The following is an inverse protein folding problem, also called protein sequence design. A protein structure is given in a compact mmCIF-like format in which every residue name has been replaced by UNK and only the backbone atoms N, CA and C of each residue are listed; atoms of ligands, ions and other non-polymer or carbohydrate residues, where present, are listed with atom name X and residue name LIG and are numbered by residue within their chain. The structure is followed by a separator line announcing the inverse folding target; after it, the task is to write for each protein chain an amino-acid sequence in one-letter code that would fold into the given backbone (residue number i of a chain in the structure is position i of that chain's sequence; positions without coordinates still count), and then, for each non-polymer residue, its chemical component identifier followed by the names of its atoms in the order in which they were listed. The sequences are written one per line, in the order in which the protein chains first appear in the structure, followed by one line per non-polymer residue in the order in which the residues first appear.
data_IF_523657158817
#
_entry.id   IF_523657158817
#
_cell.length_a   1.000
_cell.length_b   1.000
_cell.length_c   1.000
_cell.angle_alpha   90.00
_cell.angle_beta   90.00
_cell.angle_gamma   90.00
#
_symmetry.space_group_name_H-M   'P 1'
#
loop_
_entity.id
_entity.type
_entity.pdbx_description
1 polymer ?
#
# COMPACT_ATOMS: atom_id res chain seq x y z
N UNK A 1 16.52 -24.23 27.78
CA UNK A 1 17.27 -22.31 27.42
C UNK A 1 18.15 -23.38 26.25
N UNK A 2 18.41 -22.43 25.08
CA UNK A 2 18.65 -23.14 24.26
C UNK A 2 19.32 -21.48 23.25
N UNK A 3 20.92 -21.69 22.78
CA UNK A 3 21.34 -20.48 23.27
C UNK A 3 20.98 -19.85 21.40
N UNK A 4 20.47 -19.06 20.74
CA UNK A 4 20.34 -18.21 19.56
C UNK A 4 21.67 -17.86 19.23
N UNK A 5 22.83 -17.96 19.42
CA UNK A 5 24.09 -17.45 19.14
C UNK A 5 24.71 -18.60 18.29
N UNK A 6 24.27 -19.94 18.26
CA UNK A 6 25.05 -21.12 17.53
C UNK A 6 24.74 -21.00 16.10
N UNK A 7 23.47 -20.10 15.71
CA UNK A 7 23.26 -20.28 13.91
C UNK A 7 23.44 -19.45 13.25
N UNK A 8 24.43 -18.04 13.60
CA UNK A 8 24.69 -16.88 13.05
C UNK A 8 26.33 -17.14 12.51
N UNK A 9 26.63 -18.50 13.43
CA UNK A 9 27.88 -18.58 12.88
C UNK A 9 28.59 -19.37 11.59
N UNK A 10 27.34 -20.26 11.50
CA UNK A 10 26.80 -21.26 10.56
C UNK A 10 27.19 -20.54 9.24
N UNK A 11 26.24 -19.00 9.13
CA UNK A 11 26.33 -18.26 8.21
C UNK A 11 27.81 -17.58 7.35
N UNK A 12 28.47 -17.34 8.23
CA UNK A 12 29.93 -16.45 8.72
C UNK A 12 31.18 -17.25 7.54
N UNK A 13 30.98 -18.57 7.72
CA UNK A 13 31.55 -19.77 7.42
C UNK A 13 31.36 -20.56 6.18
N UNK A 14 30.32 -20.08 5.41
CA UNK A 14 30.26 -20.16 3.85
C UNK A 14 30.46 -19.03 2.92
N UNK A 15 30.95 -18.02 3.28
CA UNK A 15 30.95 -17.54 2.44
C UNK A 15 33.19 -16.54 1.96
N UNK A 16 33.52 -17.49 2.36
CA UNK A 16 34.97 -17.30 2.86
C UNK A 16 36.42 -18.83 1.97
N UNK A 17 35.19 -19.55 1.53
CA UNK A 17 36.53 -20.27 0.75
C UNK A 17 36.53 -20.18 -0.57
N UNK A 18 37.37 -19.01 -0.91
CA UNK A 18 38.05 -19.24 -2.57
C UNK A 18 38.79 -17.65 -2.66
N UNK A 19 39.76 -17.54 -2.14
CA UNK A 19 41.21 -16.73 -2.65
C UNK A 19 42.08 -17.29 -3.67
N UNK A 20 42.80 -16.80 -4.14
CA UNK A 20 43.16 -15.04 -4.29
C UNK A 20 43.61 -14.95 -5.98
N UNK A 21 43.77 -13.09 -5.70
CA UNK A 21 44.47 -12.39 -6.38
C UNK A 21 45.03 -12.90 -7.80
N UNK A 22 44.57 -12.27 -9.07
CA UNK A 22 45.65 -11.26 -9.97
C UNK A 22 45.06 -10.70 -11.38
N UNK A 23 45.26 -9.37 -11.64
CA UNK A 23 45.28 -8.90 -13.00
C UNK A 23 43.83 -8.10 -13.40
N UNK A 24 43.92 -6.97 -13.39
CA UNK A 24 43.17 -5.58 -13.75
C UNK A 24 42.88 -5.66 -15.69
N UNK A 25 41.82 -4.63 -16.01
CA UNK A 25 41.68 -4.51 -16.87
C UNK A 25 40.27 -5.18 -17.27
N UNK A 26 38.96 -3.53 -17.45
CA UNK A 26 37.68 -3.21 -18.30
C UNK A 26 37.19 -3.94 -18.54
N UNK A 27 35.61 -3.47 -18.19
CA UNK A 27 34.26 -3.43 -18.17
C UNK A 27 34.00 -4.65 -18.90
N UNK A 28 31.86 -4.72 -18.46
CA UNK A 28 31.08 -3.68 -18.18
C UNK A 28 30.52 -3.83 -17.19
N UNK A 29 29.73 -3.15 -17.06
CA UNK A 29 28.66 -3.19 -15.07
C UNK A 29 27.65 -4.13 -15.49
N UNK A 30 27.73 -4.86 -14.76
CA UNK A 30 27.09 -6.10 -14.11
C UNK A 30 25.77 -5.17 -13.57
N UNK A 31 25.08 -5.13 -14.44
CA UNK A 31 23.67 -4.41 -13.84
C UNK A 31 23.32 -5.21 -12.48
N UNK A 32 23.19 -3.99 -11.47
CA UNK A 32 22.47 -4.01 -10.31
C UNK A 32 21.33 -4.65 -11.16
N UNK A 33 20.72 -5.72 -10.31
CA UNK A 33 19.45 -6.02 -10.27
C UNK A 33 18.31 -4.97 -10.14
N UNK A 34 17.61 -4.39 -11.09
CA UNK A 34 16.35 -3.45 -10.66
C UNK A 34 15.87 -3.80 -9.15
N UNK A 35 16.19 -3.26 -8.10
CA UNK A 35 15.18 -3.08 -6.82
C UNK A 35 13.93 -3.01 -7.56
N UNK A 36 12.73 -3.98 -7.27
CA UNK A 36 11.67 -4.19 -6.98
C UNK A 36 11.29 -2.76 -6.87
N UNK A 37 10.28 -2.17 -8.37
CA UNK A 37 9.83 -0.44 -7.39
C UNK A 37 8.77 -0.93 -6.98
N UNK A 38 8.80 -0.72 -5.47
CA UNK A 38 7.34 -0.91 -4.68
C UNK A 38 6.65 0.53 -4.74
N UNK A 39 5.47 -0.02 -4.65
CA UNK A 39 4.41 0.69 -4.59
C UNK A 39 3.28 0.81 -3.53
N UNK A 40 3.89 1.71 -2.70
CA UNK A 40 3.34 2.11 -1.40
C UNK A 40 2.14 2.57 -1.17
N UNK A 41 0.87 1.92 -0.91
CA UNK A 41 -0.16 3.30 -1.05
C UNK A 41 -0.74 3.43 0.59
N UNK A 42 -0.85 4.74 1.31
CA UNK A 42 -1.51 4.73 2.51
C UNK A 42 -3.15 5.09 2.81
N UNK A 43 -3.30 3.54 3.52
CA UNK A 43 -4.77 3.07 3.55
C UNK A 43 -5.46 3.54 4.39
N UNK A 44 -6.61 4.31 4.92
CA UNK A 44 -7.39 4.38 5.99
C UNK A 44 -8.85 4.12 5.71
N UNK A 45 -9.50 3.88 7.32
CA UNK A 45 -10.98 3.45 7.05
C UNK A 45 -10.98 1.55 6.58
N UNK A 46 -9.80 1.08 7.02
CA UNK A 46 -9.79 -0.66 7.43
C UNK A 46 -10.56 -0.41 8.83
N UNK A 47 -11.26 -1.41 9.24
CA UNK A 47 -11.99 -1.52 10.09
C UNK A 47 -11.32 -2.18 11.57
N UNK A 48 -10.21 -2.81 10.72
CA UNK A 48 -8.64 -3.12 11.80
C UNK A 48 -7.06 -2.90 11.09
N UNK A 49 -6.57 -2.51 12.09
CA UNK A 49 -5.36 -1.95 11.13
C UNK A 49 -4.11 -3.06 11.24
N UNK A 50 -4.49 -4.88 11.04
CA UNK A 50 -3.85 -5.83 11.29
C UNK A 50 -3.53 -6.44 10.46
N UNK A 51 -2.51 -7.58 9.93
CA UNK A 51 -2.55 -7.77 8.53
C UNK A 51 -3.51 -8.41 7.58
N UNK A 52 -4.35 -8.56 8.39
CA UNK A 52 -5.84 -9.57 7.08
C UNK A 52 -6.03 -8.56 6.32
N UNK A 53 -6.43 -7.35 7.22
CA UNK A 53 -6.74 -6.24 6.66
C UNK A 53 -6.17 -5.64 5.57
N UNK A 54 -4.98 -5.88 6.05
CA UNK A 54 -4.00 -4.94 4.78
C UNK A 54 -3.36 -5.64 3.68
N UNK A 55 -3.95 -7.23 4.16
CA UNK A 55 -3.65 -8.33 2.61
C UNK A 55 -5.40 -8.42 2.26
N UNK A 56 -6.50 -7.95 2.38
CA UNK A 56 -7.66 -7.80 1.81
C UNK A 56 -7.29 -6.55 0.91
N UNK A 57 -6.82 -5.49 1.43
CA UNK A 57 -6.89 -4.23 0.93
C UNK A 57 -6.08 -4.41 -0.31
N UNK A 58 -4.58 -5.02 -0.35
CA UNK A 58 -3.34 -5.70 -1.34
C UNK A 58 -4.27 -6.39 -2.11
N UNK A 59 -5.18 -7.60 -1.91
CA UNK A 59 -5.64 -8.02 -2.73
C UNK A 59 -6.76 -7.33 -3.99
N UNK A 60 -7.19 -6.54 -3.66
CA UNK A 60 -7.85 -5.15 -4.69
C UNK A 60 -7.00 -5.26 -5.98
N UNK A 61 -5.86 -5.06 -5.36
CA UNK A 61 -4.91 -4.91 -6.50
C UNK A 61 -4.28 -6.22 -7.72
N UNK A 62 -4.64 -6.91 -7.12
CA UNK A 62 -4.02 -8.60 -7.10
C UNK A 62 -5.90 -8.91 -8.25
N UNK A 63 -6.86 -8.50 -7.96
CA UNK A 63 -8.12 -8.82 -8.69
C UNK A 63 -8.23 -7.53 -9.88
N UNK A 64 -8.05 -6.75 -9.45
CA UNK A 64 -7.66 -5.35 -11.04
C UNK A 64 -6.40 -5.71 -12.08
N UNK A 65 -5.50 -6.23 -11.27
CA UNK A 65 -4.57 -6.73 -12.51
C UNK A 65 -5.28 -7.88 -13.42
N UNK A 66 -5.65 -9.15 -12.50
CA UNK A 66 -6.36 -10.14 -13.54
C UNK A 66 -7.60 -9.49 -14.08
N UNK A 67 -8.10 -8.50 -13.87
CA UNK A 67 -8.95 -7.98 -14.72
C UNK A 67 -8.37 -6.92 -15.61
N UNK A 68 -7.05 -6.66 -15.49
CA UNK A 68 -6.64 -6.33 -16.97
C UNK A 68 -6.26 -4.72 -16.85
N UNK A 69 -6.42 -3.99 -15.76
CA UNK A 69 -6.33 -3.17 -15.48
C UNK A 69 -4.63 -2.58 -15.23
N UNK A 70 -4.65 -2.09 -16.79
CA UNK A 70 -2.91 -1.91 -16.69
C UNK A 70 -2.21 -1.09 -16.17
N UNK A 71 -2.85 -0.12 -15.75
CA UNK A 71 -2.19 1.31 -14.62
C UNK A 71 -1.88 0.34 -13.03
N UNK A 72 -2.56 -0.52 -12.78
CA UNK A 72 -1.85 -1.74 -11.26
C UNK A 72 -0.46 -2.09 -11.96
N UNK A 73 0.10 -2.39 -12.82
CA UNK A 73 1.17 -3.02 -13.41
C UNK A 73 1.30 -4.30 -12.76
N UNK A 74 2.66 -4.60 -12.23
CA UNK A 74 2.32 -6.14 -11.39
C UNK A 74 2.16 -5.39 -9.88
N UNK A 75 0.99 -6.48 -9.69
CA UNK A 75 0.25 -6.14 -8.49
C UNK A 75 1.02 -6.64 -7.25
N UNK A 76 2.71 -7.87 -7.58
CA UNK A 76 2.89 -8.20 -5.92
C UNK A 76 3.77 -6.72 -5.53
N UNK A 77 3.97 -5.69 -6.57
CA UNK A 77 4.49 -4.88 -5.91
C UNK A 77 4.04 -4.07 -5.02
N UNK A 78 2.46 -3.38 -5.29
CA UNK A 78 1.90 -3.06 -3.90
C UNK A 78 1.74 -3.44 -2.76
N UNK A 79 2.33 -2.18 -1.90
CA UNK A 79 2.55 -2.27 -0.52
C UNK A 79 1.23 -1.67 0.07
N UNK A 80 0.42 -2.24 1.10
CA UNK A 80 -0.89 -1.44 1.57
C UNK A 80 0.11 -1.00 2.99
N UNK A 81 -0.06 0.53 3.25
CA UNK A 81 0.29 0.78 4.35
C UNK A 81 -1.08 1.11 5.46
N UNK A 82 -1.43 0.29 6.13
CA UNK A 82 -2.55 0.64 7.18
C UNK A 82 -2.44 2.03 8.07
N UNK A 83 -2.87 2.95 8.26
CA UNK A 83 -3.13 3.88 9.09
C UNK A 83 -4.16 4.18 9.81
N UNK A 84 -3.93 4.50 11.05
CA UNK A 84 -5.09 4.89 12.03
C UNK A 84 -5.75 6.37 11.85
N UNK A 85 -6.83 6.75 11.57
CA UNK A 85 -7.28 8.32 11.58
C UNK A 85 -7.05 9.14 12.56
N UNK A 86 -6.47 8.55 13.84
CA UNK A 86 -5.90 8.99 14.95
C UNK A 86 -4.27 9.23 14.66
N UNK A 87 -3.79 8.57 13.62
CA UNK A 87 -2.22 8.72 13.87
C UNK A 87 -1.91 9.58 14.36
N UNK A 88 -0.93 9.95 15.38
CA UNK A 88 -0.61 11.84 15.40
C UNK A 88 0.32 12.34 14.46
N UNK A 89 1.31 11.57 13.50
CA UNK A 89 2.04 11.93 12.50
C UNK A 89 1.79 12.03 10.86
N UNK A 90 0.37 12.02 11.16
CA UNK A 90 -0.36 11.70 9.98
C UNK A 90 0.08 12.78 8.87
N UNK A 91 0.63 13.85 9.19
CA UNK A 91 0.40 14.68 8.22
C UNK A 91 2.70 14.78 6.84
N UNK A 92 3.09 13.89 8.18
CA UNK A 92 4.08 13.36 7.49
C UNK A 92 4.28 12.65 6.36
N UNK A 93 3.27 11.54 6.33
CA UNK A 93 2.46 10.89 5.51
C UNK A 93 2.57 11.27 4.34
N UNK A 94 1.67 12.60 4.05
CA UNK A 94 1.42 13.43 3.02
C UNK A 94 2.67 14.13 1.71
N UNK A 95 3.94 14.24 2.64
CA UNK A 95 5.06 14.38 2.20
C UNK A 95 5.56 13.07 1.71
N UNK A 96 5.63 11.89 2.21
CA UNK A 96 6.47 11.09 2.53
C UNK A 96 5.60 9.74 0.77
N UNK A 97 4.61 9.65 0.84
CA UNK A 97 3.49 9.17 0.71
C UNK A 97 2.50 9.39 -0.90
N UNK A 98 2.65 9.37 -1.83
CA UNK A 98 2.26 10.26 -3.03
C UNK A 98 0.78 9.50 -3.46
N UNK A 99 0.38 7.87 -2.89
CA UNK A 99 -0.97 7.27 -2.81
C UNK A 99 -1.67 7.05 -2.12
N UNK A 100 -2.57 7.18 -1.92
CA UNK A 100 -3.30 7.16 -0.72
C UNK A 100 -4.95 6.92 -1.22
N UNK A 101 -5.37 6.05 -0.24
CA UNK A 101 -6.90 5.31 -0.50
C UNK A 101 -7.26 5.20 0.79
N UNK A 102 -8.84 5.20 0.27
CA UNK A 102 -9.85 4.51 1.86
C UNK A 102 -10.27 3.20 1.51
N UNK A 103 -10.73 2.33 2.36
CA UNK A 103 -11.05 1.24 2.28
C UNK A 103 -12.63 1.65 2.53
N UNK A 104 -13.20 1.18 1.67
CA UNK A 104 -15.09 0.95 1.44
C UNK A 104 -15.34 -0.66 1.58
N UNK A 105 -15.64 -1.02 2.61
CA UNK A 105 -16.43 -2.25 2.80
C UNK A 105 -18.17 -2.31 2.33
N UNK A 106 -18.34 -3.84 2.55
CA UNK A 106 -20.19 -3.39 2.15
C UNK A 106 -21.08 -3.50 3.89
N UNK A 107 -20.59 -3.89 5.44
CA UNK A 107 -20.81 -3.05 6.44
C UNK A 107 -21.72 -1.94 6.74
N UNK A 108 -22.64 -2.15 7.31
CA UNK A 108 -23.55 -0.60 8.07
C UNK A 108 -22.47 0.66 8.26
N UNK A 109 -21.22 0.59 8.95
CA UNK A 109 -20.10 1.56 9.50
C UNK A 109 -19.28 1.98 8.53
N UNK A 110 -19.22 1.17 7.29
CA UNK A 110 -18.28 1.58 6.32
C UNK A 110 -18.37 3.01 5.70
N UNK A 111 -19.73 3.78 5.71
CA UNK A 111 -19.55 4.65 5.01
C UNK A 111 -19.11 5.65 6.14
N UNK A 112 -19.10 5.54 7.52
CA UNK A 112 -19.15 6.35 8.67
C UNK A 112 -17.47 6.63 8.76
N UNK A 113 -16.82 5.26 8.54
CA UNK A 113 -15.42 5.18 8.49
C UNK A 113 -14.71 5.65 7.56
N UNK A 114 -15.13 5.56 6.27
CA UNK A 114 -14.92 6.79 5.27
C UNK A 114 -14.95 8.14 5.23
N UNK A 115 -15.90 8.70 5.86
CA UNK A 115 -16.38 9.88 5.99
C UNK A 115 -15.77 10.86 6.40
N UNK A 116 -14.94 9.74 7.78
CA UNK A 116 -13.99 10.17 8.85
C UNK A 116 -12.90 10.16 8.28
N UNK A 117 -11.94 9.07 7.53
CA UNK A 117 -10.99 8.93 6.52
C UNK A 117 -11.05 10.19 5.69
N UNK A 118 -12.31 10.55 4.65
CA UNK A 118 -11.99 11.95 4.08
C UNK A 118 -11.79 12.88 4.98
N UNK A 119 -12.30 13.02 6.41
CA UNK A 119 -12.45 14.57 6.98
C UNK A 119 -10.96 14.05 7.46
N UNK A 120 -10.34 13.30 7.57
CA UNK A 120 -8.59 13.60 8.02
C UNK A 120 -7.79 13.79 6.95
N UNK A 121 -8.12 12.96 5.69
CA UNK A 121 -7.04 13.55 4.68
C UNK A 121 -7.19 14.98 4.85
N UNK A 122 -8.22 15.55 4.38
CA UNK A 122 -8.71 17.23 4.35
C UNK A 122 -8.03 17.74 5.23
N UNK A 123 -8.06 17.29 6.79
CA UNK A 123 -7.59 18.27 7.63
C UNK A 123 -6.07 17.98 7.71
N UNK A 124 -5.36 17.31 7.24
CA UNK A 124 -3.85 17.23 7.17
C UNK A 124 -3.15 17.72 5.26
N UNK A 125 -4.27 18.46 4.73
CA UNK A 125 -3.55 18.91 3.48
C UNK A 125 -3.52 17.61 2.47
N UNK A 126 -3.96 16.61 3.14
CA UNK A 126 -3.95 15.08 1.88
C UNK A 126 -4.39 15.47 0.78
N UNK A 127 -4.13 14.46 0.04
CA UNK A 127 -4.16 14.44 -1.86
C UNK A 127 -5.38 15.02 -2.22
N UNK A 128 -5.73 15.54 -3.49
CA UNK A 128 -6.89 16.15 -4.04
C UNK A 128 -7.78 14.86 -4.86
N UNK A 129 -6.80 13.72 -5.12
CA UNK A 129 -7.14 12.24 -5.76
C UNK A 129 -6.73 11.03 -5.15
N UNK A 130 -7.37 10.70 -4.81
CA UNK A 130 -7.59 9.25 -3.82
C UNK A 130 -8.33 7.91 -4.38
N UNK A 131 -7.92 6.95 -4.05
CA UNK A 131 -8.37 5.68 -4.75
C UNK A 131 -9.70 4.98 -3.54
N UNK A 132 -10.62 4.37 -3.97
CA UNK A 132 -11.88 3.52 -2.83
C UNK A 132 -10.90 2.26 -3.43
N UNK A 133 -10.46 1.53 -2.51
CA UNK A 133 -10.33 0.06 -2.57
C UNK A 133 -11.58 -0.53 -1.49
N UNK A 134 -11.95 -1.66 -2.19
CA UNK A 134 -13.26 -2.22 -1.95
C UNK A 134 -13.32 -3.48 -2.12
N UNK A 135 -14.01 -4.43 -1.37
CA UNK A 135 -14.00 -5.88 -2.27
C UNK A 135 -15.17 -6.00 -3.08
N UNK A 136 -15.31 -7.01 -3.89
CA UNK A 136 -16.39 -7.22 -4.70
C UNK A 136 -17.78 -6.70 -3.77
N UNK A 137 -18.19 -5.75 -4.28
CA UNK A 137 -19.58 -5.48 -3.72
C UNK A 137 -20.54 -5.36 -4.44
N UNK A 138 -22.32 -5.43 -4.42
CA UNK A 138 -23.02 -5.54 -4.82
C UNK A 138 -23.86 -3.83 -5.09
N UNK A 139 -23.79 -3.12 -3.83
CA UNK A 139 -23.82 -2.01 -2.91
C UNK A 139 -23.31 -0.93 -4.01
N UNK A 140 -24.10 -1.10 -5.49
CA UNK A 140 -23.31 0.01 -6.41
C UNK A 140 -23.41 1.82 -5.39
N UNK A 141 -24.62 1.88 -4.76
CA UNK A 141 -25.09 3.26 -4.43
C UNK A 141 -24.05 3.71 -3.28
N UNK A 142 -22.83 3.03 -2.36
CA UNK A 142 -22.01 2.77 -1.93
C UNK A 142 -21.28 3.84 -2.41
N UNK A 143 -20.84 3.14 -3.14
CA UNK A 143 -19.85 4.24 -3.79
C UNK A 143 -19.93 5.25 -4.36
N UNK A 144 -21.04 5.39 -4.71
CA UNK A 144 -21.38 6.59 -5.77
C UNK A 144 -21.72 7.79 -4.50
N UNK A 145 -22.47 7.23 -3.45
CA UNK A 145 -22.56 8.36 -2.13
C UNK A 145 -21.08 8.30 -1.90
N UNK A 146 -20.16 7.61 -1.36
CA UNK A 146 -18.28 7.74 -0.96
C UNK A 146 -18.28 9.05 -2.05
N UNK A 147 -18.07 8.68 -3.31
CA UNK A 147 -17.70 9.86 -4.24
C UNK A 147 -18.75 11.08 -4.35
N UNK A 148 -19.94 11.30 -3.87
CA UNK A 148 -20.45 12.49 -4.13
C UNK A 148 -20.02 12.95 -2.71
N UNK A 149 -20.19 12.31 -1.43
CA UNK A 149 -19.63 13.45 -0.28
C UNK A 149 -18.01 13.60 -0.42
N UNK A 150 -17.39 13.10 -1.18
CA UNK A 150 -15.91 12.99 -1.18
C UNK A 150 -15.70 14.45 -1.98
N UNK A 151 -16.40 14.64 -3.09
CA UNK A 151 -16.23 15.61 -4.10
C UNK A 151 -17.20 16.95 -3.36
N UNK A 152 -18.05 16.82 -2.64
CA UNK A 152 -19.04 18.22 -2.53
C UNK A 152 -18.35 18.51 -1.09
N UNK A 153 -18.02 17.91 -0.13
CA UNK A 153 -17.34 18.39 1.45
C UNK A 153 -16.58 18.32 1.53
N UNK A 154 -15.17 17.97 0.37
CA UNK A 154 -14.26 17.41 1.14
C UNK A 154 -13.01 18.06 -0.21
N UNK A 155 -13.84 17.94 -1.02
CA UNK A 155 -12.92 18.66 -2.66
C UNK A 155 -12.21 17.76 -2.88
N UNK A 156 -12.51 16.32 -2.23
CA UNK A 156 -11.41 15.00 -3.46
C UNK A 156 -12.03 14.55 -3.79
N UNK A 157 -11.45 13.58 -4.83
CA UNK A 157 -11.81 12.91 -6.00
C UNK A 157 -11.94 11.63 -5.87
N UNK A 158 -12.44 10.98 -5.49
CA UNK A 158 -12.41 9.02 -5.31
C UNK A 158 -12.67 8.94 -6.40
N UNK A 159 -11.50 7.86 -6.94
CA UNK A 159 -11.31 6.58 -7.96
C UNK A 159 -11.68 5.52 -7.58
N UNK A 160 -12.84 5.17 -8.33
CA UNK A 160 -13.46 3.75 -8.12
C UNK A 160 -13.00 3.24 -8.69
N UNK A 161 -13.13 1.70 -9.00
CA UNK A 161 -12.63 1.00 -10.30
C UNK A 161 -13.34 -0.37 -9.96
N UNK A 162 -14.05 -0.75 -11.05
CA UNK A 162 -14.51 -2.03 -11.15
C UNK A 162 -13.49 -3.08 -11.51
N UNK A 163 -13.73 -4.03 -11.00
CA UNK A 163 -12.85 -5.32 -10.99
C UNK A 163 -12.73 -6.33 -10.01
#
# INVERSE_FOLDING_TARGET
MSDQAASLRQWAAKRNEGEPANEIISQPASAETPQKNVEQVVVLGLPKLDQEQAAKAANVFHRWAEHGKKWVGDAERWRVIPVSQEYPDLPKLVGTYSRWAVWVDDDLDSFMRVYRALKTIQSVGGPKRIIALHPPMARQGLLANVQYVARHYFNIEVLVFSG
#
